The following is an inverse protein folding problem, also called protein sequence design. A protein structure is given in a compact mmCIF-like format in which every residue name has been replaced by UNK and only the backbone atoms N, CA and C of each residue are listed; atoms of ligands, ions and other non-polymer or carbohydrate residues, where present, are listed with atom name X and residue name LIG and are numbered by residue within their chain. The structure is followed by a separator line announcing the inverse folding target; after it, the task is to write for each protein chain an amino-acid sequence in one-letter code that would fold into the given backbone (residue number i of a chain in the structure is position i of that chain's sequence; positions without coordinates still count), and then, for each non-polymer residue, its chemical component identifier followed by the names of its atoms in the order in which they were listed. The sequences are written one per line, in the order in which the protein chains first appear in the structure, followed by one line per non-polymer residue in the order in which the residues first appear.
data_IF_883082225915
#
_entry.id   IF_883082225915
#
_cell.length_a   1.000
_cell.length_b   1.000
_cell.length_c   1.000
_cell.angle_alpha   90.00
_cell.angle_beta   90.00
_cell.angle_gamma   90.00
#
_symmetry.space_group_name_H-M   'P 1'
#
loop_
_entity.id
_entity.type
_entity.pdbx_description
1 polymer ?
#
# COMPACT_ATOMS: atom_id res chain seq x y z
N UNK A 1 11.92 5.75 1.46
CA UNK A 1 10.89 5.17 2.26
C UNK A 1 9.74 5.47 1.29
N UNK A 2 8.74 4.12 1.17
CA UNK A 2 8.24 4.47 0.32
C UNK A 2 6.47 4.46 0.84
N UNK A 3 5.43 5.12 0.61
CA UNK A 3 4.56 5.10 1.56
C UNK A 3 3.28 5.33 0.96
N UNK A 4 1.97 4.95 1.27
CA UNK A 4 0.36 4.94 0.88
C UNK A 4 -0.11 5.97 2.04
N UNK A 5 -0.83 6.94 0.80
CA UNK A 5 -1.40 8.00 1.49
C UNK A 5 -2.94 8.24 1.11
N UNK A 6 -4.36 8.68 2.20
CA UNK A 6 -4.95 9.14 1.35
C UNK A 6 -5.20 10.66 1.37
N UNK A 7 -5.33 11.30 0.16
CA UNK A 7 -5.29 12.60 -0.04
C UNK A 7 -6.90 12.87 -0.28
N UNK A 8 -6.35 14.28 0.85
CA UNK A 8 -7.80 15.43 0.74
C UNK A 8 -7.36 16.46 0.44
N UNK A 9 -8.25 17.33 -0.14
CA UNK A 9 -8.12 18.67 -0.63
C UNK A 9 -7.42 20.01 0.55
N UNK A 10 -6.22 20.18 0.11
CA UNK A 10 -5.46 21.42 1.26
C UNK A 10 -4.95 20.33 2.41
N UNK A 11 -4.45 19.55 2.33
CA UNK A 11 -3.61 18.66 2.98
C UNK A 11 -2.13 19.01 2.69
N UNK A 12 -1.31 19.11 4.01
CA UNK A 12 0.32 19.00 3.67
C UNK A 12 0.84 17.53 4.12
N UNK A 13 1.02 16.66 3.50
CA UNK A 13 1.29 15.54 3.44
C UNK A 13 3.18 15.37 3.85
N UNK A 14 3.58 16.40 4.16
CA UNK A 14 4.78 16.22 5.38
C UNK A 14 6.32 16.26 4.29
N UNK A 15 6.31 16.19 3.48
CA UNK A 15 7.49 16.05 2.83
C UNK A 15 8.22 17.28 2.27
N UNK A 16 9.70 17.64 2.66
CA UNK A 16 10.78 16.70 3.21
C UNK A 16 10.64 17.02 4.95
N UNK A 17 9.63 17.42 5.75
CA UNK A 17 9.90 17.79 6.61
C UNK A 17 9.68 16.11 7.67
N UNK A 18 8.83 15.30 6.52
CA UNK A 18 8.56 13.70 7.09
C UNK A 18 9.25 13.20 6.00
N UNK A 19 9.40 12.04 6.06
CA UNK A 19 9.73 10.42 5.35
C UNK A 19 8.61 9.55 6.26
N UNK A 20 7.72 9.11 5.26
CA UNK A 20 6.67 8.13 6.08
C UNK A 20 6.15 8.67 7.37
N UNK A 21 6.45 7.70 8.21
CA UNK A 21 6.19 8.19 9.89
C UNK A 21 7.47 9.02 10.73
N UNK A 22 8.48 8.79 9.63
CA UNK A 22 9.67 9.40 10.57
C UNK A 22 9.80 10.98 10.24
N UNK A 23 10.76 12.16 11.28
CA UNK A 23 11.37 13.41 10.80
C UNK A 23 12.36 12.95 9.89
N UNK A 24 12.30 13.45 8.87
CA UNK A 24 13.01 14.00 7.79
C UNK A 24 14.24 15.05 8.09
N UNK A 25 13.60 16.01 7.65
CA UNK A 25 13.92 17.00 7.71
C UNK A 25 13.22 18.93 8.39
N UNK A 26 14.48 18.98 9.00
CA UNK A 26 13.84 20.34 9.54
C UNK A 26 14.16 22.01 7.96
N UNK A 27 14.50 21.69 7.19
CA UNK A 27 15.29 22.58 6.47
C UNK A 27 13.19 23.45 6.26
N UNK A 28 12.26 22.46 5.90
CA UNK A 28 10.79 23.31 5.33
C UNK A 28 9.98 23.11 6.57
N UNK A 29 10.37 23.25 8.20
CA UNK A 29 9.58 23.03 9.02
C UNK A 29 9.00 24.37 9.45
N UNK A 30 7.44 24.66 9.11
CA UNK A 30 7.05 25.45 9.71
C UNK A 30 6.50 25.24 11.09
N UNK A 31 6.26 26.40 12.05
CA UNK A 31 5.67 26.12 13.00
C UNK A 31 3.98 26.37 12.96
N UNK A 32 3.42 25.43 13.58
CA UNK A 32 1.82 25.90 13.91
C UNK A 32 1.30 25.01 12.48
N UNK A 33 2.30 24.44 11.70
CA UNK A 33 2.26 23.46 10.19
C UNK A 33 1.37 22.17 10.52
N UNK A 34 0.44 21.43 10.17
CA UNK A 34 -0.18 20.48 10.29
C UNK A 34 0.36 19.36 9.54
N UNK A 35 0.95 18.44 9.38
CA UNK A 35 1.01 17.54 8.77
C UNK A 35 0.32 15.94 8.72
N UNK A 36 -0.28 15.69 7.77
CA UNK A 36 -1.03 14.48 6.97
C UNK A 36 0.07 12.90 6.94
N UNK A 37 0.06 12.35 7.94
CA UNK A 37 0.98 11.02 7.85
C UNK A 37 0.35 10.04 7.41
N UNK A 38 1.05 9.50 6.16
CA UNK A 38 0.42 8.37 5.28
C UNK A 38 -0.24 7.35 6.59
N UNK A 39 -1.09 6.37 5.43
CA UNK A 39 -2.25 5.25 5.88
C UNK A 39 -0.93 4.26 5.93
N UNK A 40 0.37 3.73 5.39
CA UNK A 40 1.31 2.78 5.65
C UNK A 40 2.62 3.41 4.66
N UNK A 41 3.71 3.20 5.35
CA UNK A 41 5.20 3.58 4.96
C UNK A 41 6.28 1.92 5.38
N UNK A 42 6.77 1.76 4.24
CA UNK A 42 8.21 0.98 4.29
C UNK A 42 9.30 0.83 3.95
N UNK A 43 10.31 0.41 4.87
CA UNK A 43 11.31 1.51 4.74
C UNK A 43 12.02 0.30 3.34
N UNK A 44 13.52 0.81 2.77
CA UNK A 44 14.13 0.35 1.32
C UNK A 44 14.03 -1.59 1.39
N UNK A 45 14.27 -2.07 2.49
CA UNK A 45 14.39 -3.39 2.70
C UNK A 45 13.37 -4.59 2.31
N UNK A 46 12.16 -3.59 2.11
CA UNK A 46 10.69 -4.71 1.80
C UNK A 46 10.18 -3.94 0.36
N UNK A 47 11.30 -2.76 -0.47
CA UNK A 47 10.53 -2.34 -1.58
C UNK A 47 11.64 -0.98 -1.98
N UNK A 48 11.49 -0.50 -2.72
CA UNK A 48 12.11 0.90 -3.66
C UNK A 48 11.52 1.50 -3.92
N UNK A 49 10.02 1.16 -4.56
CA UNK A 49 9.28 2.19 -5.55
C UNK A 49 8.24 1.31 -5.70
N UNK A 50 7.09 2.16 -5.16
CA UNK A 50 5.80 1.28 -4.80
C UNK A 50 5.53 2.24 -5.89
N UNK A 51 4.28 1.36 -7.04
CA UNK A 51 3.84 1.53 -7.88
C UNK A 51 2.41 2.15 -8.05
N UNK A 52 2.03 1.67 -6.92
CA UNK A 52 0.70 1.82 -7.05
C UNK A 52 -0.69 1.14 -7.01
N UNK A 53 -1.68 1.19 -7.19
CA UNK A 53 -2.50 0.18 -7.30
C UNK A 53 -3.89 0.20 -7.55
N UNK A 54 -5.03 -0.50 -7.50
CA UNK A 54 -6.27 -0.27 -7.09
C UNK A 54 -7.19 -0.75 -6.27
N UNK A 55 -8.17 -0.06 -5.67
CA UNK A 55 -9.19 -1.04 -5.15
C UNK A 55 -9.88 -2.33 -5.65
N UNK A 56 -9.76 -3.08 -4.90
CA UNK A 56 -10.65 -4.69 -5.61
C UNK A 56 -12.25 -4.00 -5.51
N UNK A 57 -13.09 -4.31 -6.46
CA UNK A 57 -14.44 -3.86 -6.63
C UNK A 57 -15.16 -5.00 -7.56
N UNK A 58 -14.55 -6.55 -7.55
CA UNK A 58 -14.81 -7.25 -8.82
C UNK A 58 -15.66 -8.25 -7.74
N UNK A 59 -15.84 -9.32 -7.51
CA UNK A 59 -16.73 -10.07 -6.94
C UNK A 59 -17.35 -9.83 -5.12
N UNK A 60 -18.15 -8.71 -4.88
CA UNK A 60 -18.42 -8.23 -3.68
C UNK A 60 -18.49 -9.27 -2.72
N UNK A 61 -18.57 -10.49 -3.04
CA UNK A 61 -18.87 -11.92 -1.81
C UNK A 61 -17.14 -12.19 -1.28
N UNK A 62 -16.43 -11.37 -2.21
CA UNK A 62 -14.96 -11.72 -2.17
C UNK A 62 -14.36 -10.97 -0.64
N UNK A 63 -13.37 -11.77 0.32
CA UNK A 63 -13.33 -11.01 1.28
C UNK A 63 -11.97 -10.23 0.76
N UNK A 64 -11.44 -9.64 -0.21
CA UNK A 64 -10.83 -8.85 -0.68
C UNK A 64 -11.30 -7.58 -1.56
N UNK A 65 -12.88 -7.87 -1.27
CA UNK A 65 -14.26 -6.48 -1.64
C UNK A 65 -13.45 -5.07 -1.00
N UNK A 66 -12.91 -4.33 -1.14
CA UNK A 66 -12.48 -3.09 -0.08
C UNK A 66 -11.05 -2.95 -0.18
N UNK A 67 -10.22 -4.17 -0.33
CA UNK A 67 -9.12 -3.79 -0.29
C UNK A 67 -8.42 -3.37 -1.12
N UNK A 68 -7.41 -2.15 -1.03
CA UNK A 68 -6.33 -1.75 -1.69
C UNK A 68 -5.35 -2.63 -2.41
N UNK A 69 -5.19 -2.83 -2.87
CA UNK A 69 -4.26 -3.79 -4.33
C UNK A 69 -3.16 -3.01 -4.69
N UNK A 70 -1.92 -2.84 -4.06
CA UNK A 70 -0.69 -2.46 -4.54
C UNK A 70 0.50 -3.47 -4.74
N UNK A 71 1.29 -2.79 -5.90
CA UNK A 71 2.99 -3.14 -5.81
C UNK A 71 3.52 -2.65 -5.63
N UNK A 72 5.14 -3.10 -5.92
CA UNK A 72 6.14 -2.36 -5.74
C UNK A 72 6.91 -2.81 -6.89
N UNK A 73 7.99 -2.07 -7.45
CA UNK A 73 8.23 -1.87 -8.97
C UNK A 73 9.66 -3.37 -8.66
N UNK A 74 9.87 -3.22 -7.76
CA UNK A 74 11.69 -3.93 -7.62
C UNK A 74 11.38 -4.90 -6.44
N UNK A 75 10.60 -4.97 -5.62
CA UNK A 75 10.30 -5.95 -5.15
C UNK A 75 9.35 -7.56 -5.86
N UNK A 76 8.72 -6.65 -6.77
CA UNK A 76 7.68 -7.12 -7.34
C UNK A 76 6.73 -7.77 -6.49
N UNK A 77 6.40 -7.58 -5.30
CA UNK A 77 5.62 -7.45 -4.31
C UNK A 77 4.37 -7.05 -4.37
N UNK A 78 3.32 -8.21 -4.56
CA UNK A 78 2.03 -6.97 -4.57
C UNK A 78 1.17 -6.76 -3.20
N UNK A 79 0.94 -6.11 -2.20
CA UNK A 79 0.18 -6.14 -1.29
C UNK A 79 -1.06 -6.14 -1.38
N UNK A 80 -2.20 -6.68 0.04
CA UNK A 80 -3.25 -6.36 -0.05
C UNK A 80 -3.25 -4.93 1.25
N UNK A 81 -4.47 -4.01 1.38
CA UNK A 81 -4.56 -2.88 2.61
C UNK A 81 -5.44 -2.66 2.74
N UNK A 82 -6.13 -2.75 4.22
CA UNK A 82 -7.58 -2.12 4.72
C UNK A 82 -6.62 -1.19 5.69
N UNK A 83 -7.83 0.03 5.51
CA UNK A 83 -7.96 1.02 6.42
C UNK A 83 -8.84 1.55 6.78
N UNK A 84 -9.25 2.31 8.26
CA UNK A 84 -10.63 2.39 8.43
C UNK A 84 -9.66 3.94 9.08
N UNK A 85 -10.41 5.21 9.06
CA UNK A 85 -10.33 6.94 9.02
C UNK A 85 -9.02 6.87 9.14
N UNK A 86 -8.25 6.33 8.36
CA UNK A 86 -7.11 6.71 7.30
C UNK A 86 -5.51 6.35 8.22
N UNK A 87 -6.22 5.08 9.37
CA UNK A 87 -5.39 4.13 10.23
C UNK A 87 -5.58 2.94 9.45
N UNK A 88 -4.24 2.45 9.29
CA UNK A 88 -3.92 1.21 8.79
C UNK A 88 -4.62 0.61 9.76
N UNK A 89 -5.00 -0.24 8.98
CA UNK A 89 -6.05 -1.94 9.55
C UNK A 89 -5.10 -3.39 9.83
N UNK A 90 -5.10 -3.78 8.28
CA UNK A 90 -4.62 -4.82 7.90
C UNK A 90 -3.71 -3.94 7.05
N UNK A 91 -2.86 -5.23 6.38
CA UNK A 91 -1.66 -4.92 5.25
C UNK A 91 -0.85 -6.45 5.05
N UNK A 92 -1.32 -6.92 4.36
CA UNK A 92 -0.59 -8.46 3.97
C UNK A 92 0.03 -8.62 2.50
N UNK A 93 1.06 -9.56 2.16
CA UNK A 93 1.44 -9.65 0.92
C UNK A 93 0.62 -10.51 0.29
N UNK A 94 0.07 -10.53 -0.75
CA UNK A 94 -1.19 -11.17 -1.67
C UNK A 94 -0.38 -12.05 -2.54
N UNK A 95 0.38 -11.71 -3.08
CA UNK A 95 1.56 -12.60 -4.37
C UNK A 95 2.42 -11.53 -4.65
N UNK A 96 3.26 -12.44 -5.65
CA UNK A 96 4.18 -11.93 -6.52
C UNK A 96 3.77 -11.77 -7.54
N UNK A 97 4.73 -10.63 -8.52
CA UNK A 97 4.23 -10.44 -9.70
C UNK A 97 5.79 -10.84 -10.60
N UNK A 98 5.44 -11.61 -11.84
CA UNK A 98 6.67 -12.36 -12.31
C UNK A 98 7.44 -11.18 -12.57
N UNK A 99 6.76 -10.18 -13.46
CA UNK A 99 7.86 -8.85 -13.70
C UNK A 99 7.88 -7.76 -12.74
N UNK A 100 8.60 -6.71 -12.97
CA UNK A 100 8.66 -5.00 -12.28
C UNK A 100 7.22 -5.05 -12.80
N UNK A 101 6.51 -4.10 -11.76
CA UNK A 101 5.16 -3.31 -12.03
C UNK A 101 5.50 -2.38 -12.41
N UNK A 102 5.44 -1.96 -13.46
CA UNK A 102 4.79 -1.15 -14.47
C UNK A 102 3.63 -0.39 -14.03
N UNK A 103 2.83 -0.93 -13.85
CA UNK A 103 0.90 -0.39 -13.75
C UNK A 103 0.43 -1.58 -13.37
N UNK A 104 -0.92 -1.08 -13.39
CA UNK A 104 -2.10 -1.73 -12.85
C UNK A 104 -3.25 -1.09 -13.61
N UNK A 105 -4.01 -1.87 -13.67
CA UNK A 105 -5.30 -2.10 -14.66
C UNK A 105 -6.65 -2.91 -14.16
N UNK A 106 -8.06 -2.36 -14.07
CA UNK A 106 -9.15 -2.57 -13.93
C UNK A 106 -9.75 -3.05 -15.03
N UNK A 107 -10.64 -3.96 -15.51
CA UNK A 107 -11.93 -4.47 -16.41
C UNK A 107 -13.16 -4.07 -15.60
N UNK A 108 -14.08 -4.01 -16.95
CA UNK A 108 -15.54 -3.73 -16.16
C UNK A 108 -16.14 -4.36 -14.96
N UNK A 109 -15.43 -5.74 -14.75
CA UNK A 109 -16.19 -6.75 -14.13
C UNK A 109 -15.44 -6.58 -12.43
N UNK A 110 -14.23 -5.32 -12.52
CA UNK A 110 -13.25 -5.28 -11.08
C UNK A 110 -12.17 -6.22 -11.41
N UNK A 111 -12.18 -6.83 -12.17
CA UNK A 111 -10.84 -7.54 -11.86
C UNK A 111 -9.42 -6.97 -11.94
N UNK A 112 -8.79 -7.26 -11.64
CA UNK A 112 -7.36 -6.18 -11.13
C UNK A 112 -6.33 -7.25 -11.83
N UNK A 113 -5.34 -6.63 -12.77
CA UNK A 113 -4.17 -6.57 -14.06
C UNK A 113 -3.61 -6.16 -13.22
N UNK A 114 -1.57 -6.43 -13.40
CA UNK A 114 -0.45 -5.84 -13.25
C UNK A 114 0.14 -6.14 -14.51
N UNK A 115 0.26 -4.87 -14.65
CA UNK A 115 1.30 -4.40 -16.18
C UNK A 115 2.77 -4.78 -15.70
N UNK A 116 3.16 -5.62 -16.28
CA UNK A 116 4.99 -5.52 -16.24
C UNK A 116 5.49 -4.88 -16.83
N UNK A 117 6.80 -4.47 -16.55
CA UNK A 117 7.71 -3.79 -17.50
C UNK A 117 8.10 -4.15 -18.74
N UNK A 118 8.35 -5.62 -18.70
CA UNK A 118 9.06 -6.21 -20.28
C UNK A 118 7.42 -6.19 -21.21
N UNK A 119 6.57 -5.95 -20.62
CA UNK A 119 5.04 -5.28 -21.84
C UNK A 119 3.61 -6.59 -21.19
N UNK A 120 4.17 -7.96 -20.58
CA UNK A 120 3.01 -8.59 -20.22
C UNK A 120 2.07 -8.38 -19.41
N UNK A 121 1.03 -8.61 -19.57
CA UNK A 121 -0.63 -8.49 -18.46
C UNK A 121 -0.22 -9.44 -17.87
N UNK A 122 -0.83 -9.58 -16.48
CA UNK A 122 -0.93 -10.46 -15.77
C UNK A 122 -2.39 -10.73 -15.02
N UNK A 123 -3.40 -11.21 -15.19
CA UNK A 123 -4.81 -11.30 -13.55
C UNK A 123 -4.00 -11.68 -12.31
N UNK A 124 -4.85 -10.98 -11.83
CA UNK A 124 -4.78 -11.14 -10.09
C UNK A 124 -5.61 -12.15 -9.75
N UNK A 125 -5.74 -13.45 -9.47
CA UNK A 125 -6.91 -14.43 -8.96
C UNK A 125 -6.90 -14.06 -7.30
N UNK A 126 -8.29 -14.18 -7.11
CA UNK A 126 -8.29 -13.52 -6.09
C UNK A 126 -9.34 -14.85 -5.21
N UNK A 127 -9.32 -16.10 -5.76
CA UNK A 127 -10.19 -17.01 -5.44
C UNK A 127 -9.78 -18.05 -4.45
N UNK A 128 -8.39 -17.70 -4.25
CA UNK A 128 -8.28 -19.02 -2.80
C UNK A 128 -7.81 -18.30 -1.82
N UNK A 129 -7.65 -16.79 -1.87
CA UNK A 129 -6.79 -16.26 -0.89
C UNK A 129 -8.36 -15.68 0.58
N UNK A 130 -7.65 -15.92 1.59
CA UNK A 130 -8.62 -14.79 2.44
C UNK A 130 -7.94 -13.54 2.99
N UNK A 131 -8.49 -12.40 3.13
CA UNK A 131 -8.07 -10.78 4.05
C UNK A 131 -8.82 -10.76 4.61
N UNK A 132 -8.91 -12.07 5.79
CA UNK A 132 -9.53 -11.47 7.27
C UNK A 132 -8.48 -10.46 7.68
N UNK A 133 -8.39 -9.89 8.72
CA UNK A 133 -7.79 -9.01 10.11
C UNK A 133 -7.19 -10.37 10.33
N UNK A 134 -5.82 -10.36 10.98
CA UNK A 134 -5.19 -10.73 11.80
C UNK A 134 -6.09 -10.97 13.25
N UNK A 135 -6.65 -12.06 14.03
CA UNK A 135 -7.07 -11.89 15.56
C UNK A 135 -6.34 -11.09 16.44
N UNK A 136 -6.61 -9.98 16.93
CA UNK A 136 -6.61 -9.00 18.03
C UNK A 136 -5.23 -9.42 18.98
N UNK A 137 -4.70 -10.44 18.72
CA UNK A 137 -3.89 -11.72 19.98
C UNK A 137 -2.56 -11.74 19.23
N UNK A 138 -2.07 -10.85 18.07
CA UNK A 138 -0.36 -11.08 18.34
C UNK A 138 0.19 -9.93 17.84
N UNK A 139 -0.68 -8.70 18.99
CA UNK A 139 0.63 -7.40 19.06
C UNK A 139 1.09 -8.06 19.99
N UNK A 140 3.28 -7.87 19.25
CA UNK A 140 4.08 -7.82 19.49
C UNK A 140 5.42 -8.68 18.39
N UNK A 141 5.58 -7.86 16.98
CA UNK A 141 6.22 -8.39 16.75
C UNK A 141 6.94 -7.33 15.42
N UNK A 142 7.00 -6.25 15.75
CA UNK A 142 8.01 -5.23 14.96
C UNK A 142 8.50 -4.14 15.65
N UNK A 143 8.47 -3.98 17.06
CA UNK A 143 8.86 -2.28 17.96
C UNK A 143 9.29 -2.80 19.14
N UNK A 144 10.40 -3.67 19.15
CA UNK A 144 11.56 -3.91 20.53
C UNK A 144 12.77 -4.13 19.52
N UNK A 145 13.37 -3.29 19.32
CA UNK A 145 14.45 -3.75 19.11
C UNK A 145 15.53 -2.67 19.04
N UNK A 146 16.37 -2.35 19.85
CA UNK A 146 17.32 -1.44 20.62
C UNK A 146 18.52 -1.36 19.32
#
# INVERSE_FOLDING_TARGET
VEEVAIVRRGENHGWNVYEGFEPFSNRRRQEGMVYVHPVAAYKRKYGNSVTGGYVYRGDKASPFHGVYVFGDYTSRLIWGLTQENRTLKTIRQIGTSPEGIASFATDEKGRIYVVGYEGMVYEIDFAAGSFAPAPVDAERAANTGR
#
